data_IF_185549198321
#
_entry.id   IF_185549198321
#
_cell.length_a   1.000
_cell.length_b   1.000
_cell.length_c   1.000
_cell.angle_alpha   90.00
_cell.angle_beta   90.00
_cell.angle_gamma   90.00
#
_symmetry.space_group_name_H-M   'P 1'
#
loop_
_entity.id
_entity.type
_entity.pdbx_description
1 polymer ?
#
# COMPACT_ATOMS: atom_id res chain seq x y z
N UNK A 1 -8.66 -16.35 9.92
CA UNK A 1 -8.10 -15.87 11.00
C UNK A 1 -8.13 -15.10 10.61
N UNK A 2 -8.12 -13.44 11.51
CA UNK A 2 -7.28 -12.42 11.15
C UNK A 2 -6.01 -12.48 11.31
N UNK A 3 -4.44 -12.80 10.88
CA UNK A 3 -3.43 -12.45 11.29
C UNK A 3 -3.07 -10.92 12.16
N UNK A 4 -3.27 -10.46 12.90
CA UNK A 4 -2.87 -8.94 13.10
C UNK A 4 -1.03 -9.58 12.97
N UNK A 5 -1.02 -8.49 11.80
CA UNK A 5 0.54 -8.73 11.59
C UNK A 5 0.89 -7.97 12.57
N UNK A 6 2.16 -8.11 12.99
CA UNK A 6 3.42 -7.71 13.97
C UNK A 6 3.38 -5.94 14.23
N UNK A 7 3.38 -5.78 15.28
CA UNK A 7 3.26 -3.95 15.15
C UNK A 7 5.01 -4.06 16.08
N UNK A 8 5.73 -2.93 16.02
CA UNK A 8 6.11 -2.56 16.74
C UNK A 8 6.22 -2.26 18.45
N UNK A 9 6.56 -2.55 19.45
CA UNK A 9 6.47 -2.64 20.61
C UNK A 9 6.52 -1.12 20.98
N UNK A 10 5.76 -1.10 22.04
CA UNK A 10 5.53 0.52 22.52
C UNK A 10 7.18 0.54 22.84
N UNK A 11 7.76 1.95 22.54
CA UNK A 11 9.44 2.24 22.96
C UNK A 11 10.43 1.70 21.98
N UNK A 12 10.40 0.77 21.17
CA UNK A 12 11.35 0.15 19.93
C UNK A 12 11.35 1.13 19.00
N UNK A 13 12.51 1.10 18.00
CA UNK A 13 12.83 1.26 16.77
C UNK A 13 12.20 2.76 16.52
N UNK A 14 12.07 3.51 18.01
CA UNK A 14 11.71 4.83 17.49
C UNK A 14 12.70 6.41 17.18
N UNK A 15 13.54 6.21 17.02
CA UNK A 15 14.56 6.68 16.28
C UNK A 15 14.38 6.46 14.87
N UNK A 16 14.33 5.13 14.56
CA UNK A 16 13.73 4.55 12.63
C UNK A 16 12.86 5.18 12.62
N UNK A 17 11.46 4.91 13.18
CA UNK A 17 10.23 5.75 12.65
C UNK A 17 10.27 6.92 12.80
N UNK A 18 10.42 8.04 13.73
CA UNK A 18 10.55 9.36 13.25
C UNK A 18 11.51 9.39 11.73
N UNK A 19 12.76 9.11 11.75
CA UNK A 19 13.41 9.28 10.57
C UNK A 19 12.63 9.09 9.31
N UNK A 20 11.95 7.94 9.20
CA UNK A 20 10.95 7.34 8.18
C UNK A 20 10.14 8.35 7.60
N UNK A 21 9.27 9.00 8.80
CA UNK A 21 8.22 9.57 9.03
C UNK A 21 8.39 11.06 8.47
N UNK A 22 9.57 11.42 8.80
CA UNK A 22 10.32 12.44 8.16
C UNK A 22 10.67 12.77 7.11
N UNK A 23 11.18 12.01 6.58
CA UNK A 23 11.08 11.01 4.70
C UNK A 23 10.29 11.10 3.81
N UNK A 24 8.94 10.64 4.55
CA UNK A 24 7.75 10.16 4.31
C UNK A 24 7.36 11.63 4.33
N UNK A 25 7.15 12.66 4.98
CA UNK A 25 7.03 14.34 4.95
C UNK A 25 7.03 14.57 3.75
N UNK A 26 8.89 14.52 3.47
CA UNK A 26 9.24 15.64 2.28
C UNK A 26 8.61 15.10 1.18
N UNK A 27 7.97 15.59 0.28
CA UNK A 27 7.20 15.34 -1.22
C UNK A 27 8.87 14.98 -1.86
N UNK A 28 9.61 15.84 -1.67
CA UNK A 28 10.83 16.27 -3.05
C UNK A 28 12.06 14.75 -2.61
N UNK A 29 11.29 14.33 -1.45
CA UNK A 29 12.60 13.45 -0.95
C UNK A 29 12.60 12.08 -0.78
N UNK A 30 11.77 11.28 -1.11
CA UNK A 30 11.94 9.96 -1.66
C UNK A 30 10.29 9.12 -2.81
N UNK A 31 10.93 7.85 -3.15
CA UNK A 31 10.02 6.97 -3.70
C UNK A 31 10.36 5.84 -3.50
N UNK A 32 11.25 5.50 -2.26
CA UNK A 32 11.54 4.05 -2.02
C UNK A 32 12.15 4.22 -1.06
N UNK A 33 12.01 3.30 0.18
CA UNK A 33 12.85 2.91 1.29
C UNK A 33 12.80 1.32 1.72
N UNK A 34 14.36 1.82 1.87
CA UNK A 34 15.30 0.21 2.03
C UNK A 34 15.53 -0.06 2.92
N UNK A 35 14.79 -0.91 3.79
CA UNK A 35 14.97 -1.57 5.26
C UNK A 35 15.81 -2.87 5.48
N UNK A 36 16.97 -2.66 5.44
CA UNK A 36 17.82 -3.78 5.60
C UNK A 36 18.00 -4.39 7.11
N UNK A 37 18.58 -5.80 7.58
CA UNK A 37 19.23 -6.09 8.36
C UNK A 37 18.98 -7.33 9.10
N UNK A 38 19.16 -8.28 10.22
CA UNK A 38 19.03 -9.73 10.46
C UNK A 38 17.64 -10.00 10.46
N UNK A 39 17.51 -11.62 10.17
CA UNK A 39 16.38 -12.00 10.28
C UNK A 39 16.09 -12.26 11.79
N UNK A 40 14.78 -12.04 11.76
CA UNK A 40 13.95 -11.87 13.20
C UNK A 40 13.84 -10.53 13.61
N UNK A 41 14.48 -9.78 13.60
CA UNK A 41 14.95 -8.28 14.00
C UNK A 41 13.14 -7.24 14.16
N UNK A 42 12.21 -7.82 13.37
CA UNK A 42 11.28 -6.88 13.39
C UNK A 42 10.90 -6.35 12.28
N UNK A 43 11.89 -5.98 11.29
CA UNK A 43 11.62 -5.22 10.33
C UNK A 43 10.32 -4.82 9.55
N UNK A 44 9.73 -6.38 9.64
CA UNK A 44 8.17 -6.35 8.94
C UNK A 44 6.94 -5.76 10.07
N UNK A 45 7.64 -5.40 11.38
CA UNK A 45 6.78 -4.74 12.25
C UNK A 45 7.04 -3.57 12.29
N UNK A 46 7.91 -2.87 11.62
CA UNK A 46 8.23 -1.46 11.21
C UNK A 46 7.69 -0.78 10.30
N UNK A 47 7.57 -1.61 9.37
CA UNK A 47 6.88 -1.03 7.93
C UNK A 47 5.25 -1.28 8.29
N UNK A 48 4.97 -2.54 9.28
CA UNK A 48 3.14 -2.50 9.23
C UNK A 48 2.81 -1.10 10.14
N UNK A 49 3.67 -0.99 11.54
CA UNK A 49 3.55 0.35 12.46
C UNK A 49 3.81 1.50 11.60
N UNK A 50 4.33 1.90 10.19
CA UNK A 50 4.52 3.07 9.80
C UNK A 50 2.76 3.12 8.76
N UNK A 51 2.62 1.80 8.17
CA UNK A 51 1.39 1.35 7.16
C UNK A 51 0.12 2.21 8.00
N UNK A 52 0.03 1.54 9.35
CA UNK A 52 -1.00 2.13 9.79
C UNK A 52 -1.08 3.18 10.25
N UNK A 53 0.07 3.58 11.10
CA UNK A 53 0.23 4.96 11.28
C UNK A 53 -0.52 5.88 9.96
N UNK A 54 0.17 5.89 8.67
CA UNK A 54 -0.14 6.63 7.51
C UNK A 54 -1.96 6.12 6.96
N UNK A 55 -2.14 5.35 7.73
CA UNK A 55 -3.86 4.99 7.56
C UNK A 55 -4.51 5.89 8.82
N UNK A 56 -4.22 5.98 9.50
CA UNK A 56 -4.86 6.78 10.49
C UNK A 56 -4.41 8.29 10.66
N UNK A 57 -4.03 8.62 9.80
CA UNK A 57 -3.52 10.32 9.32
C UNK A 57 -5.04 10.64 8.74
N UNK A 58 -5.95 11.60 9.55
CA UNK A 58 -6.96 12.15 9.23
C UNK A 58 -6.84 13.71 8.16
N UNK A 59 -7.30 13.77 7.04
CA UNK A 59 -7.05 15.66 6.90
C UNK A 59 -8.51 16.37 7.66
N UNK A 60 -7.82 16.82 8.50
CA UNK A 60 -8.06 18.06 9.57
C UNK A 60 -8.06 19.16 8.83
N UNK A 61 -9.19 20.08 8.71
CA UNK A 61 -9.14 21.44 8.34
C UNK A 61 -8.23 22.39 9.10
N UNK A 62 -7.62 22.83 9.81
CA UNK A 62 -6.78 23.33 10.13
C UNK A 62 -5.37 23.03 10.43
N UNK A 63 -5.09 21.99 9.77
CA UNK A 63 -3.71 21.21 10.04
C UNK A 63 -3.65 20.45 8.67
N UNK A 64 -2.14 21.11 7.57
CA UNK A 64 -2.54 20.39 6.44
C UNK A 64 -1.27 18.87 6.30
N UNK A 65 -2.22 17.88 6.96
CA UNK A 65 -1.57 16.95 7.01
C UNK A 65 -2.84 16.05 6.09
N UNK A 66 -2.48 16.25 4.56
CA UNK A 66 -3.40 15.17 3.86
C UNK A 66 -3.53 13.71 4.18
N UNK A 67 -4.57 12.81 3.82
CA UNK A 67 -4.40 11.59 4.14
C UNK A 67 -3.41 11.04 2.39
N UNK A 68 -2.36 11.00 3.21
CA UNK A 68 -1.38 10.13 2.51
C UNK A 68 -1.26 8.76 1.74
N UNK A 69 -1.83 8.03 2.21
CA UNK A 69 -2.24 6.33 2.05
C UNK A 69 -3.36 5.92 1.30
N UNK A 70 -3.01 5.87 -0.25
CA UNK A 70 -4.02 5.47 -1.18
C UNK A 70 -4.01 3.83 -0.60
N UNK A 71 -3.17 3.30 -0.76
CA UNK A 71 -3.11 1.81 -0.68
C UNK A 71 -2.14 1.28 0.08
N UNK A 72 -2.15 -0.13 0.21
CA UNK A 72 -1.06 -0.99 1.01
C UNK A 72 -1.18 -2.83 0.45
N UNK A 73 -0.25 -3.01 0.16
CA UNK A 73 -0.21 -4.65 -0.34
C UNK A 73 1.25 -4.89 0.38
N UNK A 74 1.01 -5.94 1.21
CA UNK A 74 2.59 -7.03 1.59
C UNK A 74 2.70 -8.12 0.90
N UNK A 75 4.08 -8.01 0.23
CA UNK A 75 4.74 -9.59 0.09
C UNK A 75 4.81 -10.37 1.38
N UNK A 76 4.70 -12.10 1.11
CA UNK A 76 4.55 -12.33 2.07
C UNK A 76 5.13 -13.73 1.90
N UNK A 77 5.91 -14.50 2.17
CA UNK A 77 6.88 -15.72 2.02
C UNK A 77 5.50 -16.88 2.60
N UNK A 78 4.95 -16.46 3.29
CA UNK A 78 4.04 -17.57 4.39
C UNK A 78 2.57 -17.74 3.60
N UNK A 79 2.46 -16.37 3.06
CA UNK A 79 1.01 -16.64 2.37
C UNK A 79 0.89 -16.44 0.71
N UNK A 80 1.92 -17.11 0.30
CA UNK A 80 1.91 -16.67 -1.31
C UNK A 80 0.91 -16.81 -2.21
N UNK A 81 -0.05 -17.66 -1.89
CA UNK A 81 -1.13 -18.07 -2.64
C UNK A 81 -1.96 -16.80 -2.88
N UNK A 82 -2.25 -15.49 -2.10
CA UNK A 82 -2.56 -14.24 -1.82
C UNK A 82 -1.95 -13.20 -1.85
N UNK A 83 -0.44 -13.34 -2.01
CA UNK A 83 0.61 -12.30 -2.29
C UNK A 83 1.53 -12.44 -3.23
N UNK A 84 0.70 -13.18 -4.65
CA UNK A 84 1.96 -13.05 -5.91
C UNK A 84 1.81 -11.48 -6.15
N UNK A 85 2.70 -11.46 -7.30
CA UNK A 85 2.27 -10.51 -8.27
C UNK A 85 1.64 -9.78 -8.52
N UNK A 86 0.78 -11.02 -9.19
CA UNK A 86 -0.15 -10.56 -10.41
C UNK A 86 -1.66 -10.24 -9.45
N UNK A 87 -1.43 -10.32 -7.60
CA UNK A 87 -2.78 -9.68 -7.06
C UNK A 87 -2.04 -8.19 -6.87
N UNK A 88 -1.02 -7.72 -6.87
CA UNK A 88 -0.40 -6.28 -6.39
C UNK A 88 -1.15 -4.80 -6.93
N UNK A 89 -1.61 -4.93 -8.11
CA UNK A 89 -1.95 -4.07 -9.09
C UNK A 89 -3.53 -3.82 -8.33
N UNK A 90 -4.15 -5.05 -8.65
CA UNK A 90 -5.83 -5.07 -8.12
C UNK A 90 -6.18 -5.17 -6.80
N UNK A 91 -5.14 -5.41 -5.90
CA UNK A 91 -5.53 -5.11 -4.46
C UNK A 91 -5.22 -3.30 -4.06
N UNK A 92 -4.39 -2.44 -4.92
CA UNK A 92 -4.51 -1.74 -4.61
C UNK A 92 -5.70 -0.68 -5.85
N UNK A 93 -5.55 -1.26 -6.31
CA UNK A 93 -7.36 -0.50 -7.20
C UNK A 93 -8.41 -0.93 -6.64
N UNK A 94 -8.45 -1.95 -6.03
CA UNK A 94 -9.58 -1.88 -5.27
C UNK A 94 -9.54 -1.30 -3.76
N UNK A 95 -8.57 -1.19 -3.11
CA UNK A 95 -8.38 -0.27 -2.04
C UNK A 95 -8.79 1.29 -2.50
N UNK A 96 -7.89 1.79 -4.02
CA UNK A 96 -8.72 2.58 -4.44
C UNK A 96 -9.82 3.29 -4.60
N UNK A 97 -10.32 2.62 -5.41
CA UNK A 97 -12.00 2.55 -6.08
C UNK A 97 -12.98 2.49 -4.75
N UNK A 98 -12.33 1.94 -3.58
CA UNK A 98 -13.69 1.96 -2.37
C UNK A 98 -13.33 2.64 -1.86
N UNK A 99 -12.68 4.23 -1.83
CA UNK A 99 -12.46 5.15 -1.21
C UNK A 99 -12.60 6.39 -2.36
N UNK A 100 -12.64 6.04 -3.51
CA UNK A 100 -12.95 7.49 -4.20
C UNK A 100 -13.37 7.16 -5.56
N UNK A 101 -15.06 7.60 -6.08
CA UNK A 101 -16.15 7.27 -6.28
C UNK A 101 -15.54 7.56 -8.28
N UNK A 102 -14.95 8.66 -8.32
CA UNK A 102 -14.50 8.25 -9.41
C UNK A 102 -14.15 7.61 -10.28
N UNK A 103 -12.85 7.17 -9.33
CA UNK A 103 -11.69 5.79 -9.74
C UNK A 103 -12.99 4.47 -10.09
N UNK A 104 -13.65 4.26 -9.16
CA UNK A 104 -14.71 3.42 -9.01
C UNK A 104 -15.30 3.18 -10.45
N UNK A 105 -15.54 4.43 -10.41
CA UNK A 105 -16.31 4.27 -11.86
C UNK A 105 -15.44 3.80 -13.47
N UNK A 106 -14.75 4.12 -13.74
CA UNK A 106 -13.35 4.08 -14.34
C UNK A 106 -12.45 2.55 -14.25
N UNK A 107 -12.38 1.96 -13.14
CA UNK A 107 -12.00 0.21 -12.90
C UNK A 107 -13.33 -0.20 -13.53
N UNK A 108 -14.35 -0.41 -13.32
CA UNK A 108 -15.85 -1.01 -13.21
C UNK A 108 -15.86 -0.78 -14.96
N UNK A 109 -15.28 0.25 -15.80
CA UNK A 109 -15.79 0.32 -17.14
C UNK A 109 -14.44 -0.65 -17.49
N UNK A 110 -13.10 -0.42 -17.36
CA UNK A 110 -12.09 -1.60 -17.91
C UNK A 110 -12.09 -2.78 -17.19
N UNK A 111 -12.92 -3.01 -16.33
CA UNK A 111 -13.67 -4.60 -16.01
C UNK A 111 -14.19 -5.03 -17.48
N UNK A 112 -15.16 -4.14 -17.52
CA UNK A 112 -16.52 -4.35 -18.20
C UNK A 112 -15.67 -4.47 -19.64
N UNK A 113 -15.05 -3.79 -20.08
CA UNK A 113 -14.44 -4.09 -21.29
C UNK A 113 -13.23 -4.94 -21.67
N UNK A 114 -12.45 -5.61 -20.66
CA UNK A 114 -11.56 -6.75 -20.59
C UNK A 114 -11.75 -7.14 -19.18
N UNK A 115 -12.41 -8.34 -19.10
CA UNK A 115 -12.46 -8.99 -17.82
C UNK A 115 -11.46 -9.74 -17.56
N UNK A 116 -10.41 -10.44 -18.30
CA UNK A 116 -9.13 -10.82 -18.22
C UNK A 116 -7.47 -9.80 -17.30
N UNK A 117 -8.15 -8.61 -17.15
CA UNK A 117 -7.63 -8.10 -16.22
C UNK A 117 -7.49 -8.38 -14.97
N UNK A 118 -8.37 -8.80 -14.33
CA UNK A 118 -8.96 -10.09 -13.32
C UNK A 118 -8.16 -11.22 -13.20
N UNK A 119 -7.65 -11.61 -14.59
CA UNK A 119 -6.78 -13.00 -14.44
C UNK A 119 -5.46 -12.36 -13.47
N UNK A 120 -5.01 -13.33 -12.47
CA UNK A 120 -3.45 -13.13 -12.00
C UNK A 120 -2.27 -13.79 -12.66
N UNK A 121 -2.55 -14.01 -13.95
CA UNK A 121 -1.29 -14.68 -14.98
C UNK A 121 -1.21 -13.35 -15.57
N UNK A 122 -2.16 -12.65 -15.75
CA UNK A 122 -1.78 -11.56 -16.62
C UNK A 122 -0.56 -10.81 -16.54
N UNK A 123 -0.20 -10.23 -17.62
CA UNK A 123 0.72 -9.27 -17.34
C UNK A 123 0.79 -8.12 -16.41
N UNK A 124 1.33 -7.93 -15.37
CA UNK A 124 1.58 -6.79 -14.59
C UNK A 124 1.45 -5.60 -15.19
N UNK A 125 1.90 -5.21 -16.22
CA UNK A 125 1.88 -4.08 -17.05
C UNK A 125 0.95 -3.76 -17.45
N UNK A 126 -0.04 -4.53 -18.33
CA UNK A 126 -1.24 -4.51 -18.47
C UNK A 126 -2.00 -4.07 -17.46
N UNK A 127 -1.90 -4.98 -16.30
CA UNK A 127 -3.10 -4.39 -15.34
C UNK A 127 -2.52 -2.89 -14.35
N UNK A 128 -1.27 -2.67 -14.55
CA UNK A 128 -0.98 -1.41 -14.30
C UNK A 128 -1.53 -0.41 -15.04
N UNK A 129 -1.32 -0.57 -16.21
CA UNK A 129 -1.80 0.28 -17.08
C UNK A 129 -3.69 0.42 -17.08
N UNK A 130 -4.07 -0.51 -17.47
CA UNK A 130 -5.37 -0.49 -17.57
C UNK A 130 -6.43 0.07 -16.30
N UNK A 131 -5.68 -0.51 -15.16
CA UNK A 131 -6.13 -0.76 -13.48
C UNK A 131 -5.58 0.40 -13.02
N UNK A 132 -4.69 1.02 -13.10
CA UNK A 132 -4.21 1.71 -12.51
C UNK A 132 -3.83 3.24 -12.54
N UNK A 133 -3.40 3.05 -14.32
CA UNK A 133 -2.51 4.36 -14.97
C UNK A 133 -3.48 5.50 -15.35
N UNK A 134 -4.66 4.78 -15.99
CA UNK A 134 -5.70 5.57 -16.49
C UNK A 134 -7.07 5.85 -15.72
N UNK A 135 -7.37 5.07 -14.71
CA UNK A 135 -8.38 5.51 -13.75
C UNK A 135 -7.80 6.22 -12.79
N UNK A 136 -6.62 7.02 -12.49
CA UNK A 136 -6.28 8.04 -11.61
C UNK A 136 -5.84 9.18 -12.72
#
# INVERSE_FOLDING_TARGET
EHQLHPKCLEGTWVDLLSYIYELLDNPKKNRLIWLHGTAGIGKSAVVFTIAERMKGLKVTGQTNVEKRLGGTFFFSCKHMKHCTAGYFFMTLVYQLATKFPSIQKDVNRAICDNPALLDPDKFLCDQMEALFLKPL
#
